data_IF_184275629584
#
_entry.id   IF_184275629584
#
_cell.length_a   1.000
_cell.length_b   1.000
_cell.length_c   1.000
_cell.angle_alpha   90.00
_cell.angle_beta   90.00
_cell.angle_gamma   90.00
#
_symmetry.space_group_name_H-M   'P 1'
#
loop_
_entity.id
_entity.type
_entity.pdbx_description
1 polymer ?
#
# COMPACT_ATOMS: atom_id res chain seq x y z
N UNK A 1 -62.82 -21.45 -0.34
CA UNK A 1 -61.71 -21.97 -0.52
C UNK A 1 -60.62 -21.23 -0.05
N UNK A 2 -60.15 -21.64 1.04
CA UNK A 2 -59.04 -20.61 1.22
C UNK A 2 -57.55 -21.36 1.04
N UNK A 3 -56.83 -20.76 0.38
CA UNK A 3 -55.24 -20.95 -0.19
C UNK A 3 -54.23 -20.48 0.78
N UNK A 4 -53.76 -21.45 1.72
CA UNK A 4 -53.00 -20.88 2.31
C UNK A 4 -51.66 -20.69 1.99
N UNK A 5 -51.42 -19.75 2.78
CA UNK A 5 -49.48 -19.21 1.83
C UNK A 5 -48.55 -19.43 2.75
N UNK A 6 -48.14 -20.40 2.61
CA UNK A 6 -46.38 -21.14 2.95
C UNK A 6 -45.99 -19.86 3.26
N UNK A 7 -45.37 -19.65 3.59
CA UNK A 7 -43.91 -18.44 3.95
C UNK A 7 -42.90 -19.41 4.61
N UNK A 8 -42.28 -19.93 3.58
CA UNK A 8 -40.72 -20.38 3.89
C UNK A 8 -40.19 -19.57 4.53
N UNK A 9 -39.51 -19.41 5.80
CA UNK A 9 -38.54 -18.51 5.82
C UNK A 9 -37.15 -18.99 5.89
N UNK A 10 -36.20 -18.57 4.77
CA UNK A 10 -35.36 -19.14 4.50
C UNK A 10 -34.57 -18.55 5.44
N UNK A 11 -33.64 -19.34 6.85
CA UNK A 11 -32.89 -19.10 7.70
C UNK A 11 -31.81 -18.70 7.00
N UNK A 12 -31.18 -16.99 7.23
CA UNK A 12 -30.12 -16.85 6.46
C UNK A 12 -29.03 -17.17 7.49
N UNK A 13 -28.34 -18.43 6.54
CA UNK A 13 -26.83 -18.37 7.62
C UNK A 13 -25.92 -16.82 7.29
N UNK A 14 -25.82 -16.47 8.38
CA UNK A 14 -25.48 -15.87 8.54
C UNK A 14 -23.34 -16.60 8.90
N UNK A 15 -23.02 -16.09 7.90
CA UNK A 15 -21.72 -16.30 7.67
C UNK A 15 -20.70 -15.81 8.90
N UNK A 16 -20.49 -16.33 9.92
CA UNK A 16 -19.45 -16.09 10.75
C UNK A 16 -18.29 -15.43 10.36
N UNK A 17 -17.79 -14.13 10.25
CA UNK A 17 -16.72 -13.33 9.93
C UNK A 17 -15.82 -13.52 11.01
N UNK A 18 -15.23 -14.69 10.50
CA UNK A 18 -13.95 -14.28 10.82
C UNK A 18 -13.24 -13.34 10.74
N UNK A 19 -12.87 -12.31 11.65
CA UNK A 19 -11.67 -11.28 11.51
C UNK A 19 -10.67 -12.14 10.53
N UNK A 20 -10.09 -11.62 9.93
CA UNK A 20 -9.17 -12.01 8.80
C UNK A 20 -7.62 -12.62 9.71
N UNK A 21 -7.02 -13.59 9.17
CA UNK A 21 -6.68 -14.33 10.18
C UNK A 21 -5.19 -13.49 9.85
N UNK A 22 -4.37 -12.98 10.99
CA UNK A 22 -3.24 -11.98 10.99
C UNK A 22 -2.02 -12.67 10.15
N UNK A 23 -1.34 -12.02 9.82
CA UNK A 23 -0.11 -12.36 8.48
C UNK A 23 0.92 -12.91 9.51
N UNK A 24 1.58 -13.60 8.82
CA UNK A 24 2.90 -14.49 9.30
C UNK A 24 3.61 -13.64 9.11
N UNK A 25 4.91 -13.11 9.86
CA UNK A 25 6.23 -12.68 9.63
C UNK A 25 6.84 -13.05 8.12
N UNK A 26 6.62 -14.10 8.05
CA UNK A 26 6.97 -14.70 6.51
C UNK A 26 5.95 -14.24 5.18
N UNK A 27 4.60 -13.95 5.51
CA UNK A 27 3.75 -13.35 4.54
C UNK A 27 4.52 -11.81 4.43
N UNK A 28 4.37 -11.37 5.62
CA UNK A 28 4.35 -9.56 5.42
C UNK A 28 6.14 -9.78 4.50
N UNK A 29 7.02 -10.39 5.05
CA UNK A 29 8.34 -10.51 4.01
C UNK A 29 7.99 -10.53 2.63
N UNK A 30 7.22 -11.89 2.33
CA UNK A 30 6.82 -11.60 0.85
C UNK A 30 5.97 -10.26 0.07
N UNK A 31 5.16 -10.22 0.75
CA UNK A 31 4.48 -8.90 -0.03
C UNK A 31 5.57 -8.13 0.00
N UNK A 32 6.05 -7.59 0.93
CA UNK A 32 7.11 -6.43 0.49
C UNK A 32 7.87 -6.46 -0.52
N UNK A 33 8.39 -8.14 -0.69
CA UNK A 33 9.29 -8.40 -1.77
C UNK A 33 8.81 -8.31 -3.21
N UNK A 34 6.87 -8.49 -3.20
CA UNK A 34 6.48 -8.61 -3.75
C UNK A 34 6.01 -7.33 -4.38
N UNK A 35 6.00 -6.40 -3.52
CA UNK A 35 6.03 -4.72 -4.05
C UNK A 35 6.89 -4.44 -4.38
N UNK A 36 7.94 -4.78 -3.95
CA UNK A 36 9.19 -4.60 -4.43
C UNK A 36 10.08 -3.02 -3.77
N UNK A 37 9.30 -2.10 -3.33
CA UNK A 37 10.04 -1.46 -2.09
C UNK A 37 8.55 -1.67 -0.99
N UNK A 38 9.52 -1.38 0.21
CA UNK A 38 8.81 -0.76 1.27
C UNK A 38 8.04 0.58 1.80
N UNK A 39 6.76 0.80 2.00
CA UNK A 39 5.91 1.58 1.88
C UNK A 39 5.77 2.51 3.32
N UNK A 40 6.07 3.41 3.93
CA UNK A 40 5.94 3.75 5.02
C UNK A 40 4.81 5.28 5.56
N UNK A 41 3.87 5.32 5.80
CA UNK A 41 3.53 6.86 6.03
C UNK A 41 3.74 7.13 7.71
N UNK A 42 4.61 8.37 7.86
CA UNK A 42 5.14 9.68 8.97
C UNK A 42 3.84 9.99 9.11
N UNK A 43 3.18 10.16 9.57
CA UNK A 43 1.59 11.27 9.98
C UNK A 43 2.30 12.56 10.86
N UNK A 44 3.22 12.23 11.37
CA UNK A 44 3.60 13.49 12.30
C UNK A 44 4.53 14.45 11.12
N UNK A 45 5.27 13.88 10.45
CA UNK A 45 6.04 14.52 9.58
C UNK A 45 5.15 14.85 8.29
N UNK A 46 4.05 14.24 7.71
CA UNK A 46 3.14 13.92 7.02
C UNK A 46 3.88 13.91 5.71
N UNK A 47 4.49 12.73 5.63
CA UNK A 47 5.24 12.17 4.39
C UNK A 47 5.03 10.42 4.06
N UNK A 48 4.67 10.56 2.49
CA UNK A 48 5.07 9.37 2.28
C UNK A 48 6.24 8.82 1.63
N UNK A 49 6.85 7.84 2.38
CA UNK A 49 8.70 7.14 1.89
C UNK A 49 8.50 6.11 1.20
N UNK A 50 8.81 5.56 0.12
CA UNK A 50 9.28 4.67 -0.50
C UNK A 50 10.18 4.50 -0.51
N UNK A 51 10.83 2.90 0.16
CA UNK A 51 12.37 2.82 0.23
C UNK A 51 12.46 0.99 -0.70
N UNK A 52 13.58 1.17 -1.60
CA UNK A 52 13.66 0.36 -2.24
C UNK A 52 15.15 0.50 -3.17
N UNK A 53 15.34 -0.24 -3.63
CA UNK A 53 16.50 -0.38 -4.78
C UNK A 53 16.21 0.55 -5.76
N UNK A 54 16.57 0.78 -6.70
CA UNK A 54 15.97 1.58 -8.13
C UNK A 54 15.23 0.65 -8.87
N UNK A 55 15.54 -0.42 -8.86
CA UNK A 55 14.81 -1.81 -9.58
C UNK A 55 13.54 -2.29 -8.87
N UNK A 56 13.53 -2.11 -7.80
CA UNK A 56 12.21 -2.15 -6.64
C UNK A 56 11.55 -1.47 -6.54
N UNK A 57 12.02 0.41 -6.48
CA UNK A 57 10.65 1.26 -7.09
C UNK A 57 10.43 1.39 -7.98
N UNK A 58 10.39 1.19 -9.33
CA UNK A 58 10.55 1.06 -10.89
C UNK A 58 9.29 -0.10 -10.40
N UNK A 59 8.87 -1.03 -9.66
CA UNK A 59 7.49 -1.41 -9.68
C UNK A 59 6.33 -0.56 -9.58
N UNK A 60 6.55 0.50 -8.51
CA UNK A 60 5.48 1.37 -7.90
C UNK A 60 4.82 2.43 -9.41
N UNK A 61 5.68 2.91 -10.72
CA UNK A 61 5.10 3.31 -12.02
C UNK A 61 4.38 2.45 -12.58
N UNK A 62 5.08 1.19 -12.35
CA UNK A 62 4.03 -0.26 -12.84
C UNK A 62 2.26 -0.83 -12.63
N UNK A 63 2.39 -0.26 -11.03
CA UNK A 63 1.60 -0.52 -10.23
C UNK A 63 0.58 0.74 -10.36
N UNK A 64 0.70 2.11 -10.36
CA UNK A 64 0.12 2.98 -10.63
C UNK A 64 -0.18 2.84 -12.25
N UNK A 65 0.29 2.44 -13.26
CA UNK A 65 -0.54 2.38 -14.55
C UNK A 65 -1.01 1.03 -14.26
N UNK A 66 -1.06 0.10 -13.71
CA UNK A 66 -1.75 -0.90 -13.47
C UNK A 66 -3.18 -0.89 -12.92
N UNK A 67 -3.54 -0.11 -11.82
CA UNK A 67 -4.16 0.48 -11.86
C UNK A 67 -5.35 1.80 -12.59
N UNK A 68 -4.67 2.51 -13.23
CA UNK A 68 -5.12 3.12 -14.38
C UNK A 68 -5.65 2.37 -15.52
N UNK A 69 -4.93 1.46 -15.67
CA UNK A 69 -5.74 0.43 -16.85
C UNK A 69 -6.40 -0.35 -16.29
N UNK A 70 -7.06 -0.57 -15.17
CA UNK A 70 -8.51 -1.27 -15.04
C UNK A 70 -9.57 -0.36 -14.84
N UNK A 71 -10.65 -1.13 -15.60
CA UNK A 71 -11.89 0.09 -15.76
C UNK A 71 -12.28 0.42 -14.55
N UNK A 72 -12.45 -0.67 -13.51
CA UNK A 72 -12.98 -0.61 -12.50
C UNK A 72 -12.67 0.41 -11.73
N UNK A 73 -11.88 0.92 -12.07
CA UNK A 73 -11.07 2.47 -11.40
C UNK A 73 -10.88 3.57 -12.17
N UNK A 74 -11.86 3.72 -12.50
CA UNK A 74 -12.87 4.72 -13.40
C UNK A 74 -13.36 5.82 -12.47
N UNK A 75 -13.76 4.79 -11.82
CA UNK A 75 -15.11 5.27 -10.78
C UNK A 75 -14.61 6.36 -9.50
N UNK A 76 -15.12 7.59 -9.49
CA UNK A 76 -14.69 8.24 -8.85
C UNK A 76 -14.83 7.21 -7.23
N UNK A 77 -13.47 8.25 -6.62
CA UNK A 77 -13.24 7.30 -5.03
C UNK A 77 -13.13 5.90 -5.63
N UNK A 78 -12.96 5.55 -6.59
CA UNK A 78 -12.58 3.84 -6.29
C UNK A 78 -10.94 3.85 -6.21
N UNK A 79 -10.61 3.20 -4.83
CA UNK A 79 -9.39 2.67 -4.45
C UNK A 79 -8.87 1.05 -4.55
N UNK A 80 -7.60 1.17 -4.21
CA UNK A 80 -7.12 -0.35 -3.63
C UNK A 80 -5.73 0.07 -2.89
N UNK A 81 -5.92 -1.13 -2.23
CA UNK A 81 -4.74 -1.09 -1.60
C UNK A 81 -3.92 -2.09 -1.84
N UNK A 82 -2.26 -1.74 -1.34
CA UNK A 82 -1.41 -2.45 -1.55
C UNK A 82 -0.50 -2.76 -1.07
N UNK A 83 0.52 -3.93 -0.73
CA UNK A 83 1.41 -4.26 0.65
C UNK A 83 0.72 -4.56 1.59
N UNK A 84 1.26 -5.13 2.66
CA UNK A 84 0.72 -5.87 3.80
C UNK A 84 0.10 -4.62 4.54
N UNK A 85 -1.04 -5.62 4.89
CA UNK A 85 -2.52 -5.03 5.73
C UNK A 85 -2.89 -3.38 4.80
N UNK A 86 -2.63 -3.80 3.31
CA UNK A 86 -2.92 -2.30 2.63
C UNK A 86 -2.03 -0.96 2.78
N UNK A 87 -0.82 -1.31 3.43
CA UNK A 87 0.37 -0.50 3.36
C UNK A 87 0.04 0.49 2.44
N UNK A 88 -0.45 0.81 1.11
CA UNK A 88 -0.42 2.01 0.22
C UNK A 88 -1.82 1.86 -0.35
N UNK A 89 -2.68 2.86 -0.24
CA UNK A 89 -3.59 3.32 -0.97
C UNK A 89 -3.42 4.29 -1.88
N UNK A 90 -3.68 3.85 -3.26
CA UNK A 90 -3.94 4.55 -4.24
C UNK A 90 -5.33 4.71 -4.87
N UNK A 91 -5.64 6.03 -4.96
CA UNK A 91 -7.57 6.60 -5.24
C UNK A 91 -7.22 7.30 -6.48
N UNK A 92 -8.74 7.05 -7.05
CA UNK A 92 -9.21 8.11 -8.20
C UNK A 92 -9.88 9.04 -7.30
N UNK A 93 -9.54 10.17 -7.96
CA UNK A 93 -10.41 11.53 -7.36
C UNK A 93 -9.86 12.82 -7.93
N UNK A 94 -11.12 13.70 -8.15
CA UNK A 94 -10.54 14.60 -8.87
C UNK A 94 -9.27 15.49 -9.04
N UNK A 95 -8.50 15.54 -7.49
CA UNK A 95 -7.68 16.47 -7.23
C UNK A 95 -6.59 15.37 -7.04
N UNK A 96 -5.30 15.71 -7.61
CA UNK A 96 -4.32 15.31 -7.79
C UNK A 96 -3.50 15.75 -6.12
N UNK A 97 -2.85 14.83 -5.36
CA UNK A 97 -2.46 14.87 -4.26
C UNK A 97 -2.41 13.31 -3.34
N UNK A 98 -1.22 14.14 -2.44
CA UNK A 98 -0.95 12.95 -0.91
C UNK A 98 -1.74 13.22 0.35
N UNK A 99 -1.98 12.82 0.77
CA UNK A 99 -2.84 12.96 2.52
C UNK A 99 -2.70 11.95 3.04
N UNK A 100 -3.27 12.16 4.30
CA UNK A 100 -2.31 10.74 5.58
C UNK A 100 -3.17 9.32 4.78
N UNK A 101 -4.05 9.50 3.67
CA UNK A 101 -5.01 7.84 3.75
C UNK A 101 -4.17 7.79 2.15
N UNK A 102 -4.05 8.28 1.11
CA UNK A 102 -3.73 7.97 -0.41
C UNK A 102 -2.68 8.89 -1.11
N UNK A 103 -2.53 8.17 -1.90
CA UNK A 103 -1.97 8.90 -3.33
C UNK A 103 -3.54 8.61 -4.24
N UNK A 104 -3.40 10.10 -4.81
CA UNK A 104 -4.71 10.49 -5.48
C UNK A 104 -4.76 11.35 -6.77
N UNK A 105 -5.33 10.73 -7.54
CA UNK A 105 -5.45 11.77 -8.62
C UNK A 105 -6.74 11.55 -9.84
N UNK A 106 -7.15 12.37 -10.84
CA UNK A 106 -7.35 11.46 -11.55
C UNK A 106 -6.46 10.31 -12.32
N UNK A 107 -6.83 9.49 -13.26
CA UNK A 107 -6.42 8.91 -14.08
C UNK A 107 -5.23 9.32 -14.39
N UNK A 108 -5.07 10.13 -15.32
CA UNK A 108 -4.38 11.18 -15.80
C UNK A 108 -3.25 11.96 -15.20
N UNK A 109 -3.65 11.99 -13.77
CA UNK A 109 -2.57 12.67 -13.02
C UNK A 109 -1.62 11.26 -12.64
N UNK A 110 -2.38 10.06 -12.31
CA UNK A 110 -1.47 8.96 -11.75
C UNK A 110 -1.00 8.61 -12.79
N UNK A 111 -1.01 8.55 -14.05
CA UNK A 111 -0.36 8.10 -15.30
C UNK A 111 0.85 9.13 -14.98
N UNK A 112 0.84 10.48 -15.11
CA UNK A 112 1.54 11.59 -15.22
C UNK A 112 2.53 11.25 -13.69
N UNK A 113 2.21 11.11 -12.69
CA UNK A 113 3.00 10.54 -11.48
C UNK A 113 3.63 9.77 -11.96
N UNK A 114 3.54 8.32 -12.55
CA UNK A 114 4.32 6.93 -12.80
C UNK A 114 4.87 7.50 -13.69
N UNK A 115 4.83 8.39 -15.24
CA UNK A 115 6.15 9.19 -15.74
C UNK A 115 6.87 10.05 -14.92
N UNK A 116 6.32 10.58 -14.59
CA UNK A 116 7.47 11.46 -13.11
C UNK A 116 8.80 10.70 -12.19
N UNK A 117 7.86 9.57 -11.64
CA UNK A 117 8.51 8.85 -10.99
C UNK A 117 10.11 7.86 -11.85
N UNK A 118 9.39 7.38 -12.96
CA UNK A 118 10.21 6.96 -13.72
C UNK A 118 11.36 8.03 -14.19
N UNK A 119 11.03 9.26 -15.13
CA UNK A 119 12.13 9.97 -15.32
C UNK A 119 12.87 10.13 -14.07
N UNK A 120 12.47 10.45 -12.88
CA UNK A 120 13.07 10.92 -11.43
C UNK A 120 14.79 9.63 -11.12
N UNK A 121 13.83 8.19 -11.43
CA UNK A 121 14.65 7.12 -10.56
C UNK A 121 15.45 6.58 -12.05
N UNK A 122 15.30 7.10 -13.53
CA UNK A 122 16.61 6.99 -14.60
C UNK A 122 17.52 7.62 -14.41
N UNK A 123 17.99 8.80 -13.20
CA UNK A 123 19.08 9.23 -13.21
C UNK A 123 19.11 9.53 -11.47
N UNK A 124 18.73 8.33 -10.97
CA UNK A 124 18.98 8.47 -9.57
C UNK A 124 19.88 7.70 -8.59
N UNK A 125 20.58 8.17 -8.16
CA UNK A 125 21.84 8.17 -7.36
C UNK A 125 21.45 7.10 -5.99
N UNK A 126 21.95 6.10 -5.20
CA UNK A 126 21.24 5.58 -3.67
C UNK A 126 21.95 6.48 -2.89
N UNK A 127 21.02 6.46 -1.81
CA UNK A 127 21.62 7.43 -0.43
C UNK A 127 21.19 8.98 -0.74
N UNK A 128 20.48 9.16 -1.98
CA UNK A 128 19.59 10.81 -2.18
C UNK A 128 18.22 10.44 -2.39
N UNK A 129 17.56 10.99 -1.38
CA UNK A 129 16.11 10.80 -1.60
C UNK A 129 15.09 11.94 -2.54
N UNK A 130 14.82 11.21 -3.56
CA UNK A 130 13.78 11.85 -4.35
C UNK A 130 12.37 12.31 -4.11
N UNK A 131 12.45 14.40 -3.78
CA UNK A 131 11.38 14.58 -3.33
C UNK A 131 10.19 14.67 -4.81
N UNK A 132 8.97 14.37 -4.86
CA UNK A 132 7.83 14.36 -6.06
C UNK A 132 6.97 15.19 -5.93
N UNK A 133 6.61 15.76 -4.38
CA UNK A 133 5.25 16.75 -3.78
C UNK A 133 5.48 18.10 -5.34
N UNK A 134 7.13 18.42 -4.98
CA UNK A 134 6.59 19.75 -5.90
C UNK A 134 6.20 19.78 -7.50
N UNK A 135 7.00 18.37 -8.17
CA UNK A 135 6.76 18.55 -9.81
C UNK A 135 5.51 17.79 -9.25
N UNK A 136 4.65 17.11 -8.77
CA UNK A 136 3.44 16.48 -8.96
C UNK A 136 2.09 17.26 -8.60
N UNK A 137 2.19 17.42 -7.35
CA UNK A 137 1.07 18.42 -6.22
C UNK A 137 1.91 19.23 -5.34
N UNK A 138 1.84 19.97 -5.57
CA UNK A 138 2.89 21.11 -4.61
C UNK A 138 1.96 21.65 -3.37
N UNK A 139 0.27 21.59 -3.69
CA UNK A 139 -0.40 22.03 -2.88
C UNK A 139 -1.21 20.78 -2.02
N UNK A 140 -0.22 19.59 -2.29
CA UNK A 140 -0.58 18.83 -1.30
C UNK A 140 -0.20 18.81 0.60
N UNK A 141 -0.98 17.98 1.38
CA UNK A 141 -0.74 18.48 2.70
C UNK A 141 0.60 17.25 2.97
N UNK A 142 0.62 16.20 2.44
CA UNK A 142 2.24 15.19 2.48
C UNK A 142 2.61 15.54 1.58
N UNK A 143 3.86 15.16 1.72
CA UNK A 143 4.74 14.85 0.93
C UNK A 143 5.20 13.09 0.06
N UNK A 144 5.06 12.92 -0.94
CA UNK A 144 6.18 11.84 -1.45
C UNK A 144 7.74 11.72 -1.35
N UNK A 145 8.39 10.87 -0.93
CA UNK A 145 9.95 10.85 -0.91
C UNK A 145 10.32 9.54 -1.07
N UNK A 146 10.54 9.31 -2.15
CA UNK A 146 11.76 8.03 -2.78
C UNK A 146 13.18 7.98 -2.35
N UNK A 147 13.32 7.06 -1.42
CA UNK A 147 14.54 6.95 -0.51
C UNK A 147 15.16 5.71 -1.31
N UNK A 148 15.97 5.76 -2.05
CA UNK A 148 16.99 4.85 -2.84
C UNK A 148 18.19 4.51 -2.60
N UNK A 149 18.00 3.11 -1.95
CA UNK A 149 18.83 2.48 -1.62
C UNK A 149 19.78 1.05 -2.45
N UNK A 150 21.21 1.02 -2.19
CA UNK A 150 21.96 0.25 -3.35
C UNK A 150 20.93 -1.02 -3.48
N UNK A 151 21.61 -1.42 -4.79
CA UNK A 151 21.26 -2.44 -5.35
C UNK A 151 21.34 -3.88 -4.47
N UNK A 152 19.96 -4.61 -5.02
CA UNK A 152 19.97 -5.97 -3.69
C UNK A 152 19.55 -5.70 -2.56
N UNK A 153 18.76 -3.87 -2.56
CA UNK A 153 18.19 -4.22 -1.25
C UNK A 153 16.91 -4.91 -0.88
N UNK A 154 16.84 -5.67 0.06
CA UNK A 154 15.40 -6.23 0.70
C UNK A 154 14.50 -5.56 1.48
N UNK A 155 13.19 -5.30 1.07
CA UNK A 155 12.36 -3.82 0.99
C UNK A 155 11.64 -4.35 2.42
N UNK A 156 11.62 -5.73 3.20
CA UNK A 156 11.06 -6.29 4.17
C UNK A 156 12.09 -6.45 4.95
N UNK A 157 13.44 -6.12 4.97
CA UNK A 157 14.29 -5.83 6.05
C UNK A 157 14.31 -4.01 6.60
N UNK A 158 13.07 -3.83 6.07
CA UNK A 158 12.71 -2.18 6.57
C UNK A 158 12.08 -2.03 7.70
N UNK A 159 10.93 -3.29 7.48
CA UNK A 159 9.53 -3.04 8.17
C UNK A 159 10.21 -3.57 9.22
N UNK A 160 10.94 -2.95 10.31
CA UNK A 160 11.09 -3.50 11.94
C UNK A 160 10.16 -3.26 12.66
N UNK A 161 9.16 -2.62 12.61
CA UNK A 161 7.97 -2.52 13.70
C UNK A 161 7.34 -4.25 13.67
N UNK A 162 6.82 -4.47 12.72
CA UNK A 162 5.86 -5.50 12.28
C UNK A 162 6.90 -6.45 12.77
N UNK A 163 8.00 -6.98 12.47
CA UNK A 163 8.91 -7.78 12.12
C UNK A 163 9.64 -7.93 13.69
N UNK A 164 9.55 -6.47 14.30
CA UNK A 164 10.39 -6.96 15.58
C UNK A 164 8.83 -7.05 16.68
N UNK A 165 7.57 -7.21 16.53
CA UNK A 165 7.10 -7.36 17.37
C UNK A 165 6.65 -8.63 17.27
N UNK A 166 7.01 -9.65 16.63
CA UNK A 166 6.96 -11.15 16.42
C UNK A 166 8.33 -11.76 17.19
N UNK A 167 8.95 -11.55 17.40
CA UNK A 167 10.43 -11.48 17.98
C UNK A 167 10.44 -11.51 19.39
N UNK A 168 9.77 -10.67 19.92
CA UNK A 168 9.09 -10.17 21.77
C UNK A 168 7.99 -11.52 22.05
N UNK A 169 7.68 -12.37 21.53
CA UNK A 169 6.50 -13.20 21.60
C UNK A 169 6.89 -14.78 21.94
N UNK A 170 8.41 -14.71 22.32
CA UNK A 170 8.83 -16.13 23.01
C UNK A 170 7.79 -16.77 24.00
N UNK A 171 7.85 -18.27 23.92
CA UNK A 171 6.68 -18.61 24.56
C UNK A 171 7.03 -18.91 26.33
N UNK A 172 6.47 -18.29 27.07
CA UNK A 172 6.95 -18.70 28.39
C UNK A 172 6.82 -19.94 28.42
N UNK A 173 7.81 -20.28 28.59
CA UNK A 173 8.42 -21.89 29.53
C UNK A 173 7.23 -22.22 30.67
N UNK A 174 6.42 -22.85 30.25
CA UNK A 174 5.38 -23.20 31.58
C UNK A 174 6.47 -24.18 32.86
N UNK A 175 6.38 -23.35 33.76
CA UNK A 175 6.75 -24.11 34.88
C UNK A 175 6.27 -25.09 35.20
N UNK A 176 5.71 -26.24 34.81
CA UNK A 176 5.07 -27.46 35.64
C UNK A 176 6.11 -27.41 37.18
N UNK A 177 5.46 -27.63 38.09
CA UNK A 177 5.50 -27.57 40.07
C UNK A 177 5.95 -29.33 39.96
#
# INVERSE_FOLDING_TARGET
>A
MLAGLVMIYRRGQQAESHPPAALTEEQIKQQWRRLGFFCELDDQKKVWTLTGDRRGLLYFPDLLLGYVNDPENAADRAQKHYGPYGSLEVMTYPEAGFDGNAIRGSLDDLTRLAELVEAKLATAEPGSPIPIREDFAPNSPYSLLLDVRADGFDPASADRERLGAATERKPQAEKRP
#
